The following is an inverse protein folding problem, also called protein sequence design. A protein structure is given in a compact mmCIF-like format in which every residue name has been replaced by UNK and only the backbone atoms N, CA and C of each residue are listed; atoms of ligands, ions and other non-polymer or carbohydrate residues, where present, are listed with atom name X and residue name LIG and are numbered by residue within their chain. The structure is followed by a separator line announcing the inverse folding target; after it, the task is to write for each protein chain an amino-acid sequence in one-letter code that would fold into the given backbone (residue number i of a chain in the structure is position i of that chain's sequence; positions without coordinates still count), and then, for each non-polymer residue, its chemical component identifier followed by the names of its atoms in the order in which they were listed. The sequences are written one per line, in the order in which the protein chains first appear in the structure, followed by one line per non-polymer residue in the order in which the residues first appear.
data_IF_216782439295
#
_entry.id   IF_216782439295
#
_cell.length_a   1.000
_cell.length_b   1.000
_cell.length_c   1.000
_cell.angle_alpha   90.00
_cell.angle_beta   90.00
_cell.angle_gamma   90.00
#
_symmetry.space_group_name_H-M   'P 1'
#
loop_
_entity.id
_entity.type
_entity.pdbx_description
1 polymer ?
#
# COMPACT_ATOMS: atom_id res chain seq x y z
N UNK A 1 51.98 16.77 -42.91
CA UNK A 1 51.74 16.91 -41.30
C UNK A 1 50.70 17.60 -41.32
N UNK A 2 49.47 17.30 -40.90
CA UNK A 2 48.34 17.96 -41.02
C UNK A 2 47.79 18.54 -39.85
N UNK A 3 48.00 20.20 -40.00
CA UNK A 3 47.93 20.63 -38.43
C UNK A 3 45.89 20.45 -38.56
N UNK A 4 45.61 19.45 -37.10
CA UNK A 4 44.04 20.16 -36.85
C UNK A 4 43.81 21.43 -36.52
N UNK A 5 43.15 22.10 -37.06
CA UNK A 5 42.65 23.05 -36.44
C UNK A 5 41.47 22.70 -35.83
N UNK A 6 41.94 22.72 -34.28
CA UNK A 6 40.87 22.85 -33.15
C UNK A 6 40.35 23.91 -33.30
N UNK A 7 39.57 24.22 -34.22
CA UNK A 7 39.02 25.95 -33.87
C UNK A 7 38.16 26.10 -32.77
N UNK A 8 39.19 26.55 -31.61
CA UNK A 8 38.67 26.98 -30.30
C UNK A 8 37.48 28.12 -30.71
N UNK A 9 36.78 28.18 -31.09
CA UNK A 9 35.51 29.32 -30.63
C UNK A 9 35.37 29.37 -29.38
N UNK A 10 35.67 30.51 -28.66
CA UNK A 10 35.35 30.68 -27.05
C UNK A 10 33.45 31.07 -27.66
N UNK A 11 33.08 30.94 -26.27
CA UNK A 11 31.55 30.86 -26.20
C UNK A 11 31.43 32.59 -25.71
N UNK A 12 30.48 33.02 -26.46
CA UNK A 12 30.06 34.66 -26.21
C UNK A 12 29.30 34.29 -24.86
N UNK A 13 29.50 35.67 -24.00
CA UNK A 13 28.84 35.71 -22.82
C UNK A 13 27.06 35.64 -23.26
N UNK A 14 26.58 36.29 -24.50
CA UNK A 14 25.12 36.03 -25.08
C UNK A 14 24.72 34.60 -25.26
N UNK A 15 25.83 33.90 -25.96
CA UNK A 15 25.34 32.69 -25.97
C UNK A 15 25.24 31.32 -24.30
N UNK A 16 26.00 32.10 -23.53
CA UNK A 16 26.14 31.38 -21.99
C UNK A 16 24.60 31.82 -21.80
N UNK A 17 23.98 33.18 -21.77
CA UNK A 17 22.95 33.32 -20.84
C UNK A 17 21.65 32.65 -21.49
N UNK A 18 21.67 32.90 -23.17
CA UNK A 18 20.52 31.36 -24.20
C UNK A 18 20.84 30.39 -23.39
N UNK A 19 21.92 29.78 -23.49
CA UNK A 19 21.86 28.35 -22.59
C UNK A 19 21.47 28.17 -21.47
N UNK A 20 21.92 29.06 -20.59
CA UNK A 20 21.72 29.05 -19.03
C UNK A 20 20.01 29.24 -19.58
N UNK A 21 19.00 30.19 -20.01
CA UNK A 21 17.74 30.10 -20.23
C UNK A 21 17.19 28.96 -21.12
N UNK A 22 17.54 28.20 -21.83
CA UNK A 22 17.17 26.92 -22.01
C UNK A 22 17.18 25.88 -21.08
N UNK A 23 18.37 26.04 -20.46
CA UNK A 23 18.54 25.00 -19.52
C UNK A 23 17.42 24.97 -18.02
N UNK A 24 17.32 25.86 -17.74
CA UNK A 24 16.81 26.92 -17.15
C UNK A 24 14.56 26.62 -17.67
N UNK A 25 14.38 26.42 -18.61
CA UNK A 25 13.24 26.33 -18.92
C UNK A 25 12.91 24.37 -18.79
N UNK A 26 14.23 24.00 -19.49
CA UNK A 26 14.29 22.44 -19.28
C UNK A 26 14.11 21.73 -17.87
N UNK A 27 14.77 22.12 -16.82
CA UNK A 27 15.04 21.57 -15.40
C UNK A 27 14.18 22.32 -14.05
N UNK A 28 13.32 23.10 -14.65
CA UNK A 28 12.50 23.54 -14.02
C UNK A 28 10.89 22.78 -13.51
N UNK A 29 10.56 22.28 -14.65
CA UNK A 29 9.40 21.32 -15.03
C UNK A 29 10.00 20.13 -14.45
N UNK A 30 11.33 19.88 -14.63
CA UNK A 30 11.70 18.60 -14.01
C UNK A 30 11.46 18.59 -12.28
N UNK A 31 12.27 19.41 -12.27
CA UNK A 31 12.34 19.77 -10.52
C UNK A 31 10.80 19.77 -10.08
N UNK A 32 9.80 20.45 -10.24
CA UNK A 32 8.45 20.33 -9.87
C UNK A 32 7.51 19.06 -10.13
N UNK A 33 7.84 18.16 -11.09
CA UNK A 33 7.53 16.66 -11.37
C UNK A 33 7.96 15.57 -10.18
N UNK A 34 9.74 15.91 -9.39
CA UNK A 34 9.69 14.84 -8.64
C UNK A 34 8.86 15.07 -7.11
N UNK A 35 8.31 15.98 -6.85
CA UNK A 35 7.32 16.16 -5.59
C UNK A 35 6.53 15.17 -5.93
N UNK A 36 5.55 15.38 -7.19
CA UNK A 36 4.47 14.07 -7.11
C UNK A 36 4.97 12.90 -7.60
N UNK A 37 6.41 12.58 -8.19
CA UNK A 37 6.59 11.55 -8.51
C UNK A 37 6.91 10.36 -7.20
N UNK A 38 7.63 11.28 -6.27
CA UNK A 38 8.30 10.46 -4.75
C UNK A 38 6.46 10.13 -4.39
N UNK A 39 5.96 11.01 -3.88
CA UNK A 39 4.81 10.56 -3.34
C UNK A 39 3.94 9.70 -3.90
N UNK A 40 4.15 9.87 -5.59
CA UNK A 40 3.31 8.58 -5.83
C UNK A 40 3.94 6.89 -5.49
N UNK A 41 5.22 7.22 -5.69
CA UNK A 41 6.02 5.77 -5.27
C UNK A 41 5.65 5.76 -3.66
N UNK A 42 5.63 6.55 -2.86
CA UNK A 42 5.66 6.05 -1.03
C UNK A 42 4.12 5.31 -1.37
N UNK A 43 2.90 6.34 -2.03
CA UNK A 43 1.38 5.48 -1.93
C UNK A 43 1.77 4.42 -2.56
N UNK A 44 2.61 4.30 -3.84
CA UNK A 44 2.61 2.74 -4.44
C UNK A 44 2.98 1.47 -2.99
N UNK A 45 4.62 1.66 -2.23
CA UNK A 45 4.87 0.73 -1.91
C UNK A 45 4.36 0.66 -0.21
N UNK A 46 3.54 1.83 0.26
CA UNK A 46 2.54 2.00 1.53
C UNK A 46 1.24 0.83 1.47
N UNK A 47 0.77 1.04 -0.27
CA UNK A 47 -0.47 0.27 -0.28
C UNK A 47 -0.01 -1.08 -0.86
N UNK A 48 1.38 -1.69 -1.20
CA UNK A 48 1.51 -2.88 -1.61
C UNK A 48 1.95 -3.68 -0.12
N UNK A 49 2.95 -2.84 0.71
CA UNK A 49 3.01 -3.33 2.31
C UNK A 49 1.47 -3.51 3.08
N UNK A 50 0.42 -2.59 2.75
CA UNK A 50 -0.54 -2.60 3.65
C UNK A 50 -1.67 -3.98 3.41
N UNK A 51 -1.15 -4.07 1.57
CA UNK A 51 -2.05 -5.37 1.25
C UNK A 51 -1.42 -6.42 1.88
N UNK A 52 0.05 -6.48 1.39
CA UNK A 52 0.59 -8.07 2.02
C UNK A 52 0.27 -8.52 3.05
N UNK A 53 0.04 -7.41 4.39
CA UNK A 53 -0.38 -7.79 5.89
C UNK A 53 -1.45 -7.69 6.06
N UNK A 54 -2.16 -7.29 5.35
CA UNK A 54 -3.91 -7.80 5.50
C UNK A 54 -3.93 -9.23 4.50
N UNK A 55 -3.04 -9.22 3.61
CA UNK A 55 -3.06 -11.07 3.23
C UNK A 55 -2.81 -12.16 3.98
N UNK A 56 -1.45 -11.79 5.03
CA UNK A 56 -0.92 -12.35 5.92
C UNK A 56 -2.25 -12.46 7.10
N UNK A 57 -2.45 -11.54 7.70
CA UNK A 57 -3.97 -12.20 8.03
C UNK A 57 -5.11 -12.68 8.07
N UNK A 58 -5.36 -12.33 7.08
CA UNK A 58 -6.55 -12.95 5.97
C UNK A 58 -6.01 -14.71 6.35
N UNK A 59 -4.60 -15.21 5.33
CA UNK A 59 -4.26 -16.06 6.05
C UNK A 59 -3.84 -16.68 6.98
N UNK A 60 -3.85 -16.79 8.06
CA UNK A 60 -4.13 -17.01 9.40
C UNK A 60 -5.61 -16.83 10.12
N UNK A 61 -6.80 -15.87 9.15
CA UNK A 61 -7.46 -16.13 10.05
C UNK A 61 -8.52 -17.48 9.23
N UNK A 62 -8.13 -18.14 7.69
CA UNK A 62 -8.32 -19.38 7.07
C UNK A 62 -7.75 -20.41 7.75
N UNK A 63 -6.88 -20.51 7.98
CA UNK A 63 -6.02 -21.29 9.30
C UNK A 63 -7.17 -21.81 9.95
N UNK A 64 -7.69 -20.58 11.09
CA UNK A 64 -8.62 -20.62 11.85
C UNK A 64 -9.89 -21.93 12.03
N UNK A 65 -10.41 -23.11 12.45
CA UNK A 65 -11.69 -23.38 12.63
C UNK A 65 -12.83 -22.98 11.96
N UNK A 66 -13.47 -23.17 11.37
CA UNK A 66 -14.73 -22.75 11.27
C UNK A 66 -15.80 -22.28 12.20
N UNK A 67 -15.99 -23.29 13.10
CA UNK A 67 -16.81 -23.18 14.25
C UNK A 67 -16.00 -21.98 15.40
N UNK A 68 -14.88 -21.98 15.08
CA UNK A 68 -14.08 -20.53 15.98
C UNK A 68 -14.52 -19.20 15.44
N UNK A 69 -14.16 -19.28 14.04
CA UNK A 69 -15.14 -17.84 13.29
C UNK A 69 -16.40 -17.73 13.66
N UNK A 70 -17.28 -18.98 13.62
CA UNK A 70 -18.42 -18.74 13.75
C UNK A 70 -19.27 -17.89 15.05
N UNK A 71 -18.22 -18.30 15.93
CA UNK A 71 -18.90 -17.62 17.57
C UNK A 71 -17.96 -16.30 17.55
N UNK A 72 -17.64 -15.97 16.66
CA UNK A 72 -16.78 -14.11 16.84
C UNK A 72 -17.76 -13.47 15.60
N UNK A 73 -19.25 -14.13 14.94
CA UNK A 73 -19.46 -13.60 13.62
C UNK A 73 -20.11 -12.53 14.29
N UNK A 74 -19.60 -10.93 14.45
CA UNK A 74 -20.37 -9.55 14.61
C UNK A 74 -20.61 -8.81 13.47
N UNK A 75 -21.47 -8.43 12.94
CA UNK A 75 -21.94 -7.76 12.28
C UNK A 75 -21.53 -6.27 12.29
N UNK A 76 -22.06 -5.90 13.52
CA UNK A 76 -21.94 -4.31 14.34
C UNK A 76 -21.01 -3.54 14.58
N UNK A 77 -19.79 -4.36 14.40
CA UNK A 77 -18.45 -3.54 14.73
C UNK A 77 -17.17 -5.11 14.29
N UNK A 78 -16.11 -4.44 13.70
CA UNK A 78 -14.98 -4.80 13.54
C UNK A 78 -14.20 -5.08 14.69
N UNK A 79 -14.03 -6.55 14.90
CA UNK A 79 -13.05 -7.24 15.66
C UNK A 79 -11.62 -6.93 15.64
N UNK A 80 -10.89 -6.76 16.63
CA UNK A 80 -9.58 -6.49 16.56
C UNK A 80 -8.64 -7.78 16.53
N UNK A 81 -7.46 -7.97 16.00
CA UNK A 81 -6.54 -9.27 15.78
C UNK A 81 -6.66 -10.00 17.08
N UNK A 82 -6.67 -9.52 18.65
CA UNK A 82 -6.31 -10.26 19.67
C UNK A 82 -8.06 -10.62 20.05
N UNK A 83 -8.92 -9.95 19.97
CA UNK A 83 -10.47 -11.14 19.92
C UNK A 83 -10.41 -12.00 19.04
N UNK A 84 -9.83 -12.38 17.52
CA UNK A 84 -9.65 -13.49 16.86
C UNK A 84 -8.59 -14.65 17.53
N UNK A 85 -7.62 -14.07 17.29
CA UNK A 85 -6.50 -14.56 17.61
C UNK A 85 -6.20 -14.96 19.44
N UNK A 86 -6.57 -14.46 20.31
CA UNK A 86 -6.03 -14.31 21.74
C UNK A 86 -4.62 -13.96 21.53
N UNK A 87 -4.03 -13.67 20.99
CA UNK A 87 -2.47 -12.97 21.10
C UNK A 87 -2.44 -11.11 21.08
N UNK A 88 -1.82 -10.89 21.84
CA UNK A 88 -1.70 -9.34 21.92
C UNK A 88 -1.98 -8.58 20.86
N UNK A 89 -2.12 -7.51 20.53
CA UNK A 89 -2.97 -6.65 19.22
C UNK A 89 -2.20 -6.99 18.17
N UNK A 90 -2.05 -7.51 16.98
CA UNK A 90 -1.41 -7.19 15.47
C UNK A 90 -1.18 -6.10 15.15
N UNK A 91 0.19 -5.41 15.55
CA UNK A 91 0.32 -3.84 15.44
C UNK A 91 1.37 -4.01 14.72
N UNK A 92 1.78 -3.46 13.33
CA UNK A 92 2.93 -3.46 12.83
C UNK A 92 3.09 -1.81 12.86
N UNK A 93 4.95 -1.37 12.37
CA UNK A 93 5.19 -0.09 12.54
C UNK A 93 5.88 0.07 10.65
N UNK A 94 4.79 1.15 10.64
CA UNK A 94 5.65 1.48 8.83
C UNK A 94 5.20 3.13 8.25
N UNK A 95 6.55 3.29 7.95
CA UNK A 95 6.73 5.38 7.50
C UNK A 95 6.18 5.90 8.96
N UNK A 96 6.74 5.21 10.20
CA UNK A 96 6.59 6.25 11.33
C UNK A 96 4.94 6.77 12.10
N UNK A 97 4.06 5.43 11.08
CA UNK A 97 2.91 4.91 11.29
C UNK A 97 2.65 3.77 12.40
N UNK A 98 1.58 3.77 13.32
CA UNK A 98 1.72 2.60 13.85
C UNK A 98 -0.20 1.66 13.04
N UNK A 99 -0.15 0.52 12.50
CA UNK A 99 -1.06 -0.17 11.76
C UNK A 99 -1.81 -1.33 12.45
N UNK A 100 -3.01 -1.76 13.31
CA UNK A 100 -3.62 -2.33 13.63
C UNK A 100 -4.73 -3.20 11.76
N UNK A 101 -4.70 -4.48 12.17
CA UNK A 101 -5.92 -5.08 11.25
C UNK A 101 -7.67 -4.91 11.98
N UNK A 102 -8.37 -4.31 11.18
CA UNK A 102 -9.59 -4.45 11.44
C UNK A 102 -10.38 -5.76 11.07
N UNK A 103 -11.12 -6.47 12.08
CA UNK A 103 -11.31 -7.73 11.06
C UNK A 103 -12.82 -8.17 11.31
N UNK A 104 -13.58 -8.51 9.82
CA UNK A 104 -14.95 -8.46 9.91
C UNK A 104 -14.92 -9.97 9.58
N UNK A 105 -16.28 -10.51 10.59
CA UNK A 105 -16.95 -11.73 10.10
C UNK A 105 -18.00 -11.60 10.37
N UNK A 106 -19.05 -11.85 9.00
CA UNK A 106 -20.48 -11.91 8.54
C UNK A 106 -20.41 -13.10 8.13
N UNK A 107 -21.87 -13.57 8.52
CA UNK A 107 -22.76 -14.79 8.51
C UNK A 107 -23.20 -14.63 6.94
N UNK A 108 -23.12 -15.11 5.79
CA UNK A 108 -23.22 -15.10 4.32
C UNK A 108 -23.70 -16.39 4.04
N UNK A 109 -24.18 -17.35 5.12
CA UNK A 109 -25.03 -18.52 4.28
C UNK A 109 -26.89 -18.15 3.69
N UNK A 110 -27.31 -16.91 4.20
CA UNK A 110 -28.45 -16.79 4.07
C UNK A 110 -29.51 -17.82 4.57
N UNK A 111 -29.02 -18.64 5.30
CA UNK A 111 -29.95 -20.27 6.23
C UNK A 111 -29.76 -19.90 7.75
N UNK A 112 -30.47 -20.81 8.50
CA UNK A 112 -30.15 -20.87 10.00
C UNK A 112 -29.00 -21.76 10.27
N UNK A 113 -28.51 -22.47 9.05
CA UNK A 113 -27.61 -23.26 9.30
C UNK A 113 -25.73 -22.42 9.32
N UNK A 114 -25.66 -21.34 9.10
CA UNK A 114 -24.99 -20.67 9.06
C UNK A 114 -23.39 -21.19 8.55
N UNK A 115 -23.36 -22.06 7.26
CA UNK A 115 -22.54 -22.49 6.98
C UNK A 115 -21.39 -22.03 5.69
N UNK A 116 -21.58 -21.00 5.78
CA UNK A 116 -20.96 -19.43 4.78
C UNK A 116 -20.59 -18.51 5.74
N UNK A 117 -19.03 -18.46 5.65
CA UNK A 117 -18.72 -17.27 6.53
C UNK A 117 -18.14 -16.22 5.50
N UNK A 118 -18.57 -14.68 5.49
CA UNK A 118 -17.21 -14.04 4.69
C UNK A 118 -16.31 -13.00 5.54
N UNK A 119 -15.21 -13.62 5.21
CA UNK A 119 -14.10 -12.78 6.49
C UNK A 119 -13.41 -11.64 5.46
N UNK A 120 -13.11 -10.63 6.48
CA UNK A 120 -12.56 -9.47 6.11
C UNK A 120 -11.42 -8.85 6.69
N UNK A 121 -10.38 -8.54 6.46
CA UNK A 121 -9.36 -7.83 6.91
C UNK A 121 -9.20 -6.22 6.38
N UNK A 122 -9.22 -5.50 7.11
CA UNK A 122 -9.00 -3.60 6.58
C UNK A 122 -7.64 -3.76 7.54
N UNK A 123 -7.17 -2.48 7.04
CA UNK A 123 -6.34 -2.02 7.48
C UNK A 123 -5.14 -0.52 7.00
N UNK A 124 -6.16 0.62 7.20
CA UNK A 124 -6.22 2.08 6.84
C UNK A 124 -6.42 2.40 5.16
N UNK A 125 -7.46 2.00 5.36
CA UNK A 125 -8.44 1.97 3.82
C UNK A 125 -8.22 0.52 2.92
N UNK A 126 -7.60 -0.24 2.97
CA UNK A 126 -6.95 -1.30 2.32
C UNK A 126 -8.19 -2.34 2.54
N UNK A 127 -8.92 -3.24 2.06
CA UNK A 127 -9.60 -4.27 2.57
C UNK A 127 -9.37 -5.41 1.70
N UNK A 128 -9.31 -6.68 1.92
CA UNK A 128 -9.41 -8.36 1.64
C UNK A 128 -10.33 -8.78 2.10
N UNK A 129 -11.45 -9.39 1.22
CA UNK A 129 -12.31 -10.16 1.68
C UNK A 129 -11.89 -11.70 1.02
N UNK A 130 -12.79 -13.04 1.77
CA UNK A 130 -12.98 -14.00 1.10
C UNK A 130 -14.20 -14.77 2.04
N UNK A 131 -14.28 -15.91 1.43
CA UNK A 131 -15.52 -16.84 1.70
C UNK A 131 -14.91 -18.09 2.32
N UNK A 132 -15.24 -18.57 3.62
CA UNK A 132 -14.88 -19.51 4.17
C UNK A 132 -16.36 -20.55 4.25
N UNK A 133 -15.65 -21.74 3.68
CA UNK A 133 -17.59 -22.32 4.27
C UNK A 133 -16.95 -23.76 5.52
N UNK A 134 -18.40 -24.05 5.95
CA UNK A 134 -18.06 -25.26 6.85
C UNK A 134 -18.18 -26.23 5.87
N UNK A 135 -16.67 -27.46 6.16
CA UNK A 135 -16.41 -28.20 5.66
C UNK A 135 -16.70 -29.93 6.38
#
# INVERSE_FOLDING_TARGET
MNKGHLNSYGFTLFEIIIALFIISIAVVPMMKSFGPAMKAGAFVEKTAVLTNQARATMERMLVLDFDTLKLKVDDSQPLSGNAVFGDTQETFAFEGGSYSPDITIIDSSGDASKTLLTLTVAIDGISVSTLKAEY
#
